data_IF_356911681118
#
_entry.id   IF_356911681118
#
_cell.length_a   1.000
_cell.length_b   1.000
_cell.length_c   1.000
_cell.angle_alpha   90.00
_cell.angle_beta   90.00
_cell.angle_gamma   90.00
#
_symmetry.space_group_name_H-M   'P 1'
#
loop_
_entity.id
_entity.type
_entity.pdbx_description
1 polymer ?
#
# COMPACT_ATOMS: atom_id res chain seq x y z
N UNK A 1 -11.05 4.10 -36.60
CA UNK A 1 -9.65 4.32 -36.99
C UNK A 1 -9.12 4.30 -35.48
N UNK A 2 -8.94 3.78 -34.53
CA UNK A 2 -8.36 4.35 -33.60
C UNK A 2 -7.24 3.74 -33.38
N UNK A 3 -6.16 4.95 -32.97
CA UNK A 3 -4.87 5.04 -32.67
C UNK A 3 -4.32 4.64 -31.52
N UNK A 4 -3.64 3.66 -31.53
CA UNK A 4 -2.79 3.01 -30.58
C UNK A 4 -1.46 4.09 -30.70
N UNK A 5 -1.87 4.83 -28.90
CA UNK A 5 -0.41 5.25 -28.88
C UNK A 5 0.42 4.34 -27.76
N UNK A 6 1.59 3.77 -28.97
CA UNK A 6 2.20 3.19 -28.47
C UNK A 6 3.04 3.87 -27.41
N UNK A 7 2.84 3.56 -26.04
CA UNK A 7 3.27 4.12 -24.60
C UNK A 7 5.16 3.42 -24.51
N UNK A 8 5.88 3.78 -25.27
CA UNK A 8 7.49 4.04 -25.19
C UNK A 8 8.16 3.33 -24.11
N UNK A 9 8.75 2.05 -24.25
CA UNK A 9 9.34 1.99 -22.93
C UNK A 9 9.69 1.27 -21.69
N UNK A 10 9.43 0.37 -21.59
CA UNK A 10 10.21 -0.70 -20.09
C UNK A 10 9.98 -1.78 -20.10
N UNK A 11 11.78 -3.15 -20.01
CA UNK A 11 11.59 -4.22 -20.19
C UNK A 11 10.97 -4.37 -18.44
N UNK A 12 9.56 -4.56 -18.79
CA UNK A 12 9.02 -5.57 -17.74
C UNK A 12 8.85 -6.76 -17.71
N UNK A 13 9.58 -7.78 -16.47
CA UNK A 13 9.24 -8.94 -16.57
C UNK A 13 7.31 -8.83 -16.21
N UNK A 14 6.74 -8.65 -16.98
CA UNK A 14 5.09 -8.50 -17.05
C UNK A 14 4.77 -9.95 -16.57
N UNK A 15 4.40 -9.68 -15.24
CA UNK A 15 3.80 -10.87 -14.35
C UNK A 15 2.53 -11.35 -15.36
N UNK A 16 2.55 -12.56 -15.80
CA UNK A 16 1.55 -12.85 -16.76
C UNK A 16 -0.01 -13.06 -15.47
N UNK A 17 0.09 -13.33 -14.17
CA UNK A 17 -0.78 -13.44 -13.28
C UNK A 17 -0.63 -12.14 -12.15
N UNK A 18 -0.11 -11.14 -12.59
CA UNK A 18 -0.26 -10.14 -11.90
C UNK A 18 -1.99 -9.36 -11.50
N UNK A 19 -2.74 -9.93 -12.34
CA UNK A 19 -4.35 -9.43 -12.86
C UNK A 19 -5.26 -10.44 -12.09
N UNK A 20 -4.46 -11.36 -11.59
CA UNK A 20 -5.17 -12.98 -10.65
C UNK A 20 -4.43 -12.96 -9.53
N UNK A 21 -3.46 -11.97 -8.59
CA UNK A 21 -2.59 -11.91 -7.43
C UNK A 21 -4.14 -11.79 -6.10
N UNK A 22 -4.97 -10.83 -6.54
CA UNK A 22 -5.92 -10.37 -5.24
C UNK A 22 -6.73 -11.24 -5.42
N UNK A 23 -7.11 -12.08 -6.03
CA UNK A 23 -8.23 -12.86 -6.45
C UNK A 23 -7.31 -14.51 -5.70
N UNK A 24 -6.10 -14.17 -6.06
CA UNK A 24 -5.53 -15.89 -5.42
C UNK A 24 -5.09 -15.73 -3.85
N UNK A 25 -4.77 -14.22 -3.31
CA UNK A 25 -4.87 -13.81 -1.79
C UNK A 25 -6.13 -14.22 -1.48
N UNK A 26 -7.17 -13.55 -1.56
CA UNK A 26 -8.42 -13.76 -1.25
C UNK A 26 -8.69 -15.32 -1.30
N UNK A 27 -8.38 -16.15 -2.15
CA UNK A 27 -8.86 -17.39 -2.12
C UNK A 27 -8.28 -18.65 -1.63
N UNK A 28 -6.91 -18.00 -1.08
CA UNK A 28 -5.62 -18.91 0.06
C UNK A 28 -5.87 -18.53 1.23
N UNK A 29 -6.90 -17.35 1.52
CA UNK A 29 -6.42 -16.73 2.74
C UNK A 29 -5.01 -16.29 3.20
N UNK A 30 -4.44 -15.55 2.38
CA UNK A 30 -3.12 -14.82 2.15
C UNK A 30 -3.53 -12.73 2.10
N UNK A 31 -4.45 -12.72 2.56
CA UNK A 31 -4.68 -10.97 1.29
C UNK A 31 -3.52 -10.38 2.57
N UNK A 32 -2.96 -10.81 3.33
CA UNK A 32 -1.74 -10.41 4.67
C UNK A 32 -0.39 -9.85 3.64
N UNK A 33 -0.02 -11.11 3.24
CA UNK A 33 1.22 -11.46 2.26
C UNK A 33 1.08 -10.57 0.91
N UNK A 34 -0.69 -10.37 0.52
CA UNK A 34 -0.71 -9.60 -0.70
C UNK A 34 -0.25 -8.12 -0.63
N UNK A 35 -1.09 -7.53 0.71
CA UNK A 35 -0.68 -6.03 1.14
C UNK A 35 0.52 -6.08 1.56
N UNK A 36 1.08 -7.05 1.68
CA UNK A 36 2.41 -6.44 2.40
C UNK A 36 4.13 -6.99 1.24
N UNK A 37 3.35 -7.13 0.14
CA UNK A 37 4.42 -7.86 -1.08
C UNK A 37 5.30 -9.04 -0.77
N UNK A 38 4.77 -10.45 0.02
CA UNK A 38 5.08 -11.53 0.52
C UNK A 38 5.02 -12.47 -0.44
N UNK A 39 6.03 -13.27 -0.96
CA UNK A 39 6.38 -14.38 -1.47
C UNK A 39 5.88 -14.22 -3.05
N UNK A 40 5.05 -14.93 -3.50
CA UNK A 40 4.25 -14.91 -4.74
C UNK A 40 3.58 -13.59 -5.19
N UNK A 41 2.96 -12.66 -3.83
CA UNK A 41 2.61 -12.07 -3.74
C UNK A 41 3.43 -9.65 -4.31
N UNK A 42 4.80 -10.35 -4.25
CA UNK A 42 5.56 -9.24 -4.47
C UNK A 42 4.97 -8.44 -5.81
N UNK A 43 4.89 -7.28 -5.96
CA UNK A 43 4.44 -6.34 -6.98
C UNK A 43 5.63 -5.20 -6.79
N UNK A 44 6.91 -5.12 -7.38
CA UNK A 44 7.65 -4.28 -7.32
C UNK A 44 7.67 -2.83 -8.57
N UNK A 45 8.43 -1.96 -8.54
CA UNK A 45 8.07 -1.21 -9.57
C UNK A 45 9.52 -0.46 -9.38
N UNK A 46 10.25 -0.08 -10.98
CA UNK A 46 11.59 0.22 -10.90
C UNK A 46 11.93 1.69 -10.37
N UNK A 47 10.82 2.50 -9.51
CA UNK A 47 11.27 3.67 -8.89
C UNK A 47 10.83 3.24 -7.16
N UNK A 48 10.59 2.10 -7.10
CA UNK A 48 9.63 1.67 -5.82
C UNK A 48 10.61 0.52 -5.12
N UNK A 49 11.15 0.37 -3.83
CA UNK A 49 11.98 -0.61 -3.79
C UNK A 49 11.18 -0.86 -2.27
N UNK A 50 10.41 -0.80 -2.52
CA UNK A 50 8.77 -1.42 -1.15
C UNK A 50 8.69 -2.84 -2.18
N UNK A 51 8.12 -4.08 -1.17
CA UNK A 51 7.89 -5.52 -1.47
C UNK A 51 6.73 -5.63 -2.15
N UNK A 52 5.79 -4.41 -2.17
CA UNK A 52 4.30 -4.29 -2.86
C UNK A 52 3.91 -2.85 -3.59
N UNK A 53 3.89 -2.62 -4.38
CA UNK A 53 3.32 -0.86 -4.93
C UNK A 53 2.04 -0.99 -4.44
N UNK A 54 1.45 0.20 -3.60
CA UNK A 54 0.79 0.35 -2.98
C UNK A 54 -0.56 0.75 -4.09
N UNK A 55 -0.33 1.36 -4.80
CA UNK A 55 -1.11 1.85 -6.25
C UNK A 55 -1.40 0.96 -7.02
N UNK A 56 -0.70 0.09 -7.70
CA UNK A 56 -1.15 -1.61 -8.53
C UNK A 56 -1.82 -2.36 -7.37
N UNK A 57 -1.35 -2.64 -6.35
CA UNK A 57 -2.00 -3.36 -5.27
C UNK A 57 -3.86 -3.12 -4.93
N UNK A 58 -3.50 -1.68 -4.85
CA UNK A 58 -5.10 -0.85 -4.66
C UNK A 58 -5.45 -1.15 -5.50
N UNK A 59 -5.72 -1.16 -7.19
CA UNK A 59 -5.68 -1.16 -8.47
C UNK A 59 -6.82 -2.35 -8.54
N UNK A 60 -5.85 -3.76 -8.24
CA UNK A 60 -6.28 -5.09 -7.94
C UNK A 60 -7.30 -5.51 -7.23
N UNK A 61 -7.60 -4.49 -5.96
CA UNK A 61 -8.57 -5.19 -5.23
C UNK A 61 -9.78 -4.21 -5.66
N UNK A 62 -9.29 -3.45 -6.43
CA UNK A 62 -10.86 -2.26 -7.21
C UNK A 62 -11.42 -3.04 -7.57
N UNK A 63 -10.38 -3.58 -8.58
CA UNK A 63 -10.69 -4.56 -9.87
C UNK A 63 -11.69 -5.60 -9.19
N UNK A 64 -11.00 -6.75 -8.69
CA UNK A 64 -12.01 -7.26 -7.48
C UNK A 64 -13.54 -7.39 -7.03
N UNK A 65 -13.39 -6.04 -6.57
CA UNK A 65 -14.51 -5.67 -6.14
C UNK A 65 -15.93 -5.21 -6.98
N UNK A 66 -15.28 -5.06 -8.08
CA UNK A 66 -16.44 -4.23 -9.19
C UNK A 66 -16.64 -5.86 -10.27
N UNK A 67 -16.10 -6.73 -10.01
CA UNK A 67 -16.48 -8.12 -10.11
C UNK A 67 -17.23 -8.76 -9.24
N UNK A 68 -16.78 -8.89 -8.17
CA UNK A 68 -17.74 -9.84 -7.49
C UNK A 68 -18.32 -8.87 -6.40
N UNK A 69 -19.49 -8.52 -6.26
CA UNK A 69 -20.52 -7.77 -5.60
C UNK A 69 -21.06 -8.34 -4.04
N UNK A 70 -20.74 -9.54 -4.10
CA UNK A 70 -20.83 -9.79 -2.48
C UNK A 70 -19.85 -9.93 -2.12
N UNK A 71 -18.36 -9.30 -1.99
CA UNK A 71 -17.14 -9.73 -1.38
C UNK A 71 -17.33 -8.79 0.30
N UNK A 72 -16.81 -9.88 1.29
CA UNK A 72 -16.52 -8.99 2.55
C UNK A 72 -15.69 -8.10 2.38
N UNK A 73 -15.54 -6.59 2.53
CA UNK A 73 -14.91 -6.04 2.12
C UNK A 73 -14.26 -5.82 4.18
N UNK A 74 -14.51 -6.12 4.94
CA UNK A 74 -14.43 -6.88 6.31
C UNK A 74 -13.07 -7.70 6.36
N UNK A 75 -13.12 -8.72 5.27
CA UNK A 75 -11.71 -9.24 5.26
C UNK A 75 -10.53 -8.19 4.90
N UNK A 76 -10.78 -7.23 4.18
CA UNK A 76 -9.44 -6.29 3.71
C UNK A 76 -9.15 -5.36 5.09
N UNK A 77 -10.30 -4.91 5.69
CA UNK A 77 -10.48 -4.17 6.61
C UNK A 77 -9.28 -4.73 8.08
N UNK A 78 -9.53 -6.10 8.29
CA UNK A 78 -9.16 -6.60 8.96
C UNK A 78 -7.65 -6.92 9.05
N UNK A 79 -7.09 -6.95 7.88
CA UNK A 79 -5.78 -7.29 7.47
C UNK A 79 -5.11 -5.58 7.54
N UNK A 80 -5.77 -4.61 6.85
CA UNK A 80 -5.64 -3.32 7.45
C UNK A 80 -5.02 -2.69 8.24
N UNK A 81 -6.04 -3.24 9.50
CA UNK A 81 -5.85 -2.85 10.88
C UNK A 81 -4.48 -3.64 11.30
N UNK A 82 -4.31 -5.31 11.36
CA UNK A 82 -3.58 -5.99 11.44
C UNK A 82 -2.01 -5.55 11.37
N UNK A 83 -1.83 -4.95 9.72
CA UNK A 83 -0.43 -4.56 9.03
C UNK A 83 -0.43 -2.78 10.36
N UNK A 84 -1.36 -2.19 10.76
CA UNK A 84 -1.61 -1.00 11.20
C UNK A 84 -0.56 -1.40 12.36
N UNK A 85 -0.89 -2.54 12.95
CA UNK A 85 -0.60 -2.74 14.60
C UNK A 85 1.55 -3.28 14.38
N UNK A 86 1.09 -4.17 13.33
CA UNK A 86 2.95 -4.70 12.62
C UNK A 86 3.67 -3.94 13.05
N UNK A 87 4.67 -4.45 13.78
CA UNK A 87 5.92 -3.48 13.87
C UNK A 87 6.70 -3.61 12.47
N UNK A 88 6.29 -4.27 11.86
CA UNK A 88 7.52 -4.31 10.14
C UNK A 88 6.60 -3.40 9.11
N UNK A 89 5.58 -3.54 9.36
CA UNK A 89 4.47 -3.04 8.06
C UNK A 89 3.76 -1.97 8.09
N UNK A 90 3.92 -1.63 9.06
CA UNK A 90 2.75 -0.45 9.43
C UNK A 90 2.82 0.79 8.95
N UNK A 91 4.14 1.16 8.62
CA UNK A 91 4.31 2.09 7.52
C UNK A 91 3.79 2.25 6.52
N UNK A 92 3.22 0.93 5.85
CA UNK A 92 2.91 0.84 4.54
C UNK A 92 1.29 1.15 4.54
N UNK A 93 1.09 1.53 6.00
CA UNK A 93 -0.62 2.17 6.00
C UNK A 93 -0.53 3.73 5.20
N UNK A 94 0.06 4.49 5.68
CA UNK A 94 0.11 5.80 4.81
C UNK A 94 0.16 5.66 3.51
N UNK A 95 0.74 5.04 2.69
CA UNK A 95 1.06 4.48 1.39
C UNK A 95 -0.58 4.19 1.39
N UNK A 96 -0.77 3.31 1.58
CA UNK A 96 -2.56 2.72 1.36
C UNK A 96 -3.48 3.34 1.43
N UNK A 97 -3.32 4.38 2.40
CA UNK A 97 -4.62 5.44 2.86
C UNK A 97 -4.39 5.78 1.57
N UNK A 98 -3.72 6.73 0.96
CA UNK A 98 -3.05 7.29 -0.37
C UNK A 98 -3.67 7.19 -1.53
N UNK A 99 -3.43 5.96 -1.84
CA UNK A 99 -3.73 4.63 -3.25
C UNK A 99 -5.31 4.41 -2.47
N UNK A 100 -6.07 4.14 -1.98
CA UNK A 100 -7.19 3.92 -1.41
C UNK A 100 -7.87 5.17 -1.42
N UNK A 101 -7.72 6.36 -1.44
CA UNK A 101 -8.55 7.39 -1.81
C UNK A 101 -8.08 8.11 -3.49
N UNK A 102 -6.99 7.65 -4.13
CA UNK A 102 -6.80 7.97 -5.07
C UNK A 102 -7.96 6.78 -5.93
N UNK A 103 -7.94 5.63 -5.72
CA UNK A 103 -8.85 4.66 -6.31
C UNK A 103 -10.08 4.57 -5.63
N UNK A 104 -10.70 6.07 -4.88
CA UNK A 104 -11.96 6.39 -4.87
C UNK A 104 -12.61 5.01 -3.85
N UNK A 105 -11.60 4.14 -3.18
CA UNK A 105 -12.05 3.39 -1.89
C UNK A 105 -12.25 4.16 -0.51
N UNK A 106 -13.62 4.14 0.00
CA UNK A 106 -13.45 5.13 1.19
C UNK A 106 -14.25 4.55 2.14
N UNK A 107 -13.72 3.14 2.54
CA UNK A 107 -13.84 2.14 3.51
C UNK A 107 -12.95 1.51 4.50
N UNK A 108 -11.71 2.27 4.21
CA UNK A 108 -10.78 2.27 5.21
C UNK A 108 -11.08 2.70 6.54
N UNK A 109 -10.79 2.53 7.90
CA UNK A 109 -11.12 3.14 9.36
C UNK A 109 -9.97 3.79 9.67
N UNK A 110 -10.10 5.18 8.75
CA UNK A 110 -8.71 5.80 8.78
C UNK A 110 -8.15 6.47 9.89
N UNK A 111 -8.58 6.82 11.06
CA UNK A 111 -8.60 7.31 12.22
C UNK A 111 -8.02 5.99 12.84
N UNK A 112 -8.44 5.07 13.12
CA UNK A 112 -8.34 3.62 13.96
C UNK A 112 -6.88 3.21 13.08
N UNK A 113 -6.58 3.33 11.87
CA UNK A 113 -5.41 3.37 11.33
C UNK A 113 -4.33 4.02 11.78
N UNK A 114 -4.20 5.13 12.07
CA UNK A 114 -3.47 6.25 12.92
C UNK A 114 -3.18 6.01 14.27
N UNK A 115 -4.30 5.75 14.77
CA UNK A 115 -3.97 5.30 16.35
C UNK A 115 -3.05 4.70 16.26
N UNK A 116 -3.29 3.31 15.85
CA UNK A 116 -2.48 2.00 15.56
C UNK A 116 -1.06 2.52 15.18
N UNK A 117 -1.01 3.44 14.34
CA UNK A 117 0.50 3.33 13.44
C UNK A 117 1.06 4.49 14.58
N UNK A 118 0.28 5.22 15.48
CA UNK A 118 1.08 5.80 16.71
C UNK A 118 1.53 5.15 17.54
N UNK A 119 1.30 3.70 17.89
CA UNK A 119 1.51 3.09 19.02
C UNK A 119 3.18 2.36 18.18
N UNK A 120 3.23 2.36 16.88
CA UNK A 120 4.20 1.31 16.54
C UNK A 120 5.38 2.52 16.03
N UNK A 121 5.60 3.83 16.18
CA UNK A 121 6.30 4.51 16.21
C UNK A 121 7.67 4.40 16.79
N UNK A 122 7.97 3.42 17.57
CA UNK A 122 9.24 3.57 18.01
C UNK A 122 10.33 2.14 17.18
N UNK A 123 9.06 1.09 16.87
CA UNK A 123 9.63 0.32 16.02
C UNK A 123 10.01 1.05 14.13
N UNK A 124 9.36 1.97 14.12
CA UNK A 124 9.33 2.75 12.70
C UNK A 124 10.66 3.31 12.70
N UNK A 125 10.71 4.00 14.14
CA UNK A 125 12.23 5.01 14.05
C UNK A 125 13.36 3.93 13.98
N UNK A 126 13.09 2.79 14.40
CA UNK A 126 14.49 1.79 14.55
C UNK A 126 14.45 0.76 13.26
N UNK A 127 13.90 1.18 12.45
CA UNK A 127 13.38 -0.04 11.09
C UNK A 127 14.13 0.77 10.37
N UNK A 128 15.06 0.65 9.95
CA UNK A 128 15.81 1.79 7.91
C UNK A 128 15.89 0.76 7.36
N UNK A 129 15.32 -0.89 6.95
CA UNK A 129 15.76 -1.92 6.03
C UNK A 129 14.70 -1.38 5.02
N UNK A 130 13.90 -0.69 4.86
CA UNK A 130 13.35 0.10 3.81
C UNK A 130 13.06 1.60 3.51
N UNK A 131 14.39 1.92 3.78
CA UNK A 131 14.34 3.29 3.52
C UNK A 131 15.23 3.37 1.68
N UNK A 132 14.12 3.63 1.10
CA UNK A 132 14.64 3.98 0.37
C UNK A 132 15.71 4.96 -0.51
N UNK A 133 16.72 5.20 -0.95
CA UNK A 133 17.75 6.00 -1.42
C UNK A 133 17.17 7.10 -2.35
N UNK A 134 15.76 7.79 -2.21
CA UNK A 134 15.19 8.75 -2.92
C UNK A 134 14.65 9.73 -2.29
N UNK A 135 14.42 9.75 -0.91
CA UNK A 135 13.88 10.71 0.33
C UNK A 135 15.25 11.67 0.76
N UNK A 136 15.21 12.56 0.98
CA UNK A 136 16.37 13.40 1.55
C UNK A 136 17.22 13.07 2.12
N UNK A 137 18.80 13.13 2.42
CA UNK A 137 19.63 12.59 3.00
C UNK A 137 19.49 12.65 4.50
N UNK A 138 18.56 13.08 4.67
CA UNK A 138 17.77 14.23 6.18
C UNK A 138 17.11 13.05 6.79
N UNK A 139 16.42 12.26 6.31
CA UNK A 139 15.26 11.33 6.42
C UNK A 139 16.05 9.99 7.13
N UNK A 140 16.12 9.78 8.49
CA UNK A 140 17.03 8.46 8.58
C UNK A 140 16.58 6.74 9.12
N UNK A 141 15.04 7.12 9.08
CA UNK A 141 14.01 6.17 9.71
C UNK A 141 12.91 6.13 8.87
N UNK A 142 12.04 5.22 8.89
CA UNK A 142 10.75 4.70 8.87
C UNK A 142 10.16 6.07 9.01
N UNK A 143 9.86 6.19 10.17
CA UNK A 143 8.74 7.16 10.92
C UNK A 143 8.88 8.25 10.29
N UNK A 144 10.17 9.14 9.66
CA UNK A 144 9.96 10.56 9.18
C UNK A 144 9.57 10.27 7.81
N UNK A 145 9.79 9.45 7.32
CA UNK A 145 9.34 8.93 5.53
C UNK A 145 7.61 9.44 6.01
N UNK A 146 7.04 8.48 7.05
CA UNK A 146 5.73 8.44 6.89
C UNK A 146 4.98 9.63 7.37
N UNK A 147 5.76 10.33 7.70
CA UNK A 147 5.00 11.91 8.66
C UNK A 147 5.24 12.77 7.46
N UNK A 148 6.41 12.66 6.72
CA UNK A 148 6.27 13.59 5.41
C UNK A 148 5.69 13.39 4.28
N UNK A 149 5.40 11.62 3.93
CA UNK A 149 4.15 10.97 3.50
C UNK A 149 3.03 11.51 4.09
N UNK A 150 2.72 11.45 5.00
CA UNK A 150 1.43 11.79 5.65
C UNK A 150 0.87 13.66 5.24
N UNK A 151 2.02 14.36 5.51
CA UNK A 151 1.71 15.89 5.20
C UNK A 151 1.20 16.26 3.68
N UNK A 152 2.05 15.36 2.98
CA UNK A 152 1.91 15.19 1.68
C UNK A 152 0.57 15.23 1.29
N UNK A 153 -0.10 14.23 1.88
CA UNK A 153 -1.32 13.58 2.10
C UNK A 153 -2.72 14.48 2.49
N UNK A 154 -2.01 14.83 3.51
CA UNK A 154 -3.19 16.16 4.44
C UNK A 154 -3.87 17.33 3.94
N UNK A 155 -2.50 17.51 2.88
CA UNK A 155 -3.14 18.97 1.95
C UNK A 155 -4.36 18.45 0.84
N UNK A 156 -4.07 16.85 0.36
CA UNK A 156 -5.65 16.45 -0.71
C UNK A 156 -6.39 15.97 -0.03
N UNK A 157 -6.06 15.57 1.45
CA UNK A 157 -7.80 14.40 1.98
C UNK A 157 -7.95 15.07 3.22
N UNK A 158 -7.59 15.94 3.41
CA UNK A 158 -7.82 15.75 5.03
C UNK A 158 -7.37 15.48 6.50
N UNK A 159 -6.33 14.59 6.01
CA UNK A 159 -6.03 13.44 6.96
C UNK A 159 -5.83 13.58 8.44
N UNK A 160 -5.66 12.81 9.59
CA UNK A 160 -5.36 13.23 10.81
C UNK A 160 -3.55 13.44 11.03
N UNK A 161 -3.13 14.27 11.87
CA UNK A 161 -2.00 14.38 12.12
C UNK A 161 -0.63 13.05 12.92
N UNK A 162 0.45 12.83 12.17
CA UNK A 162 1.05 12.28 13.12
C UNK A 162 2.46 12.94 13.65
N UNK A 163 2.37 13.26 15.13
CA UNK A 163 3.75 13.83 15.42
C UNK A 163 4.83 12.64 16.00
#
# INVERSE_FOLDING_TARGET
MIKLILVKYYNFMIRNDIDNLFRDAEKNKDIFEFLTGQGKYEIRTEYVYMPTDTDIATFLIKKHLLKEQNFDINLIINEMIKISNDEKWSWLIIYYIGSFKNNQLDFLPTQKLYENLKTTKNSLKNNNGWLCYNFKPELNNLWDIIVVENQRLKEKYDLPELY
#
